data_IF_858394080556
#
_entry.id   IF_858394080556
#
_cell.length_a   1.000
_cell.length_b   1.000
_cell.length_c   1.000
_cell.angle_alpha   90.00
_cell.angle_beta   90.00
_cell.angle_gamma   90.00
#
_symmetry.space_group_name_H-M   'P 1'
#
loop_
_entity.id
_entity.type
_entity.pdbx_description
1 polymer ?
#
# COMPACT_ATOMS: atom_id res chain seq x y z
N UNK A 1 5.92 9.03 -24.84
CA UNK A 1 4.18 9.04 -25.74
C UNK A 1 3.65 9.24 -24.35
N UNK A 2 3.36 10.21 -23.83
CA UNK A 2 2.43 10.64 -22.47
C UNK A 2 0.97 9.72 -22.07
N UNK A 3 0.58 9.40 -23.25
CA UNK A 3 -0.91 9.04 -23.15
C UNK A 3 -1.31 7.57 -23.81
N UNK A 4 -0.57 6.69 -22.74
CA UNK A 4 -1.21 5.08 -23.19
C UNK A 4 -2.96 4.97 -22.42
N UNK A 5 -3.10 3.80 -22.63
CA UNK A 5 -4.30 3.12 -22.07
C UNK A 5 -4.12 2.96 -20.52
N UNK A 6 -3.17 2.60 -20.07
CA UNK A 6 -2.67 2.50 -18.48
C UNK A 6 -2.41 3.50 -17.75
N UNK A 7 -1.90 4.92 -18.60
CA UNK A 7 -1.65 5.82 -17.61
C UNK A 7 -2.98 6.44 -17.26
N UNK A 8 -3.94 6.53 -18.17
CA UNK A 8 -5.36 7.42 -18.18
C UNK A 8 -5.96 6.27 -17.04
N UNK A 9 -5.88 5.07 -17.05
CA UNK A 9 -6.48 4.40 -15.73
C UNK A 9 -6.00 4.60 -14.78
N UNK A 10 -4.30 5.11 -14.55
CA UNK A 10 -3.90 5.63 -13.31
C UNK A 10 -4.32 6.89 -12.79
N UNK A 11 -4.59 7.70 -13.43
CA UNK A 11 -4.99 8.92 -13.67
C UNK A 11 -6.22 9.36 -13.10
N UNK A 12 -7.17 8.22 -13.69
CA UNK A 12 -8.98 8.37 -13.25
C UNK A 12 -8.65 7.13 -11.72
N UNK A 13 -7.91 6.64 -11.43
CA UNK A 13 -7.82 5.70 -9.82
C UNK A 13 -7.58 7.27 -9.02
N UNK A 14 -6.28 8.07 -9.46
CA UNK A 14 -5.83 8.99 -8.78
C UNK A 14 -6.89 10.09 -8.28
N UNK A 15 -7.68 10.51 -9.57
CA UNK A 15 -9.31 11.04 -9.40
C UNK A 15 -10.51 10.89 -8.83
N UNK A 16 -10.19 9.41 -8.72
CA UNK A 16 -11.50 8.15 -7.83
C UNK A 16 -11.24 8.26 -6.21
N UNK A 17 -9.61 8.66 -6.01
CA UNK A 17 -9.40 8.74 -4.18
C UNK A 17 -10.39 10.11 -3.68
N UNK A 18 -10.18 11.24 -4.13
CA UNK A 18 -11.12 12.57 -3.38
C UNK A 18 -12.45 11.75 -3.32
N UNK A 19 -12.95 11.16 -4.47
CA UNK A 19 -14.52 10.78 -4.74
C UNK A 19 -14.91 9.91 -3.64
N UNK A 20 -13.67 8.36 -3.52
CA UNK A 20 -14.08 7.59 -2.32
C UNK A 20 -13.88 8.24 -1.08
N UNK A 21 -13.12 8.73 -0.35
CA UNK A 21 -12.99 9.65 0.85
C UNK A 21 -13.87 10.17 1.23
N UNK A 22 -14.23 11.09 0.29
CA UNK A 22 -15.64 11.79 0.54
C UNK A 22 -16.97 11.30 0.29
N UNK A 23 -17.50 10.74 -0.45
CA UNK A 23 -18.12 9.46 -0.15
C UNK A 23 -18.25 8.45 1.01
N UNK A 24 -17.22 7.77 1.61
CA UNK A 24 -16.69 7.14 2.72
C UNK A 24 -17.05 8.28 4.17
N UNK A 25 -16.89 9.55 3.75
CA UNK A 25 -16.70 10.82 5.16
C UNK A 25 -17.95 11.16 5.37
N UNK A 26 -18.77 11.19 3.97
CA UNK A 26 -20.31 11.52 3.96
C UNK A 26 -21.48 10.26 4.50
N UNK A 27 -20.67 9.02 4.77
CA UNK A 27 -21.94 7.61 5.23
C UNK A 27 -22.27 6.93 3.91
N UNK A 28 -21.88 7.24 2.67
CA UNK A 28 -22.21 6.51 1.63
C UNK A 28 -21.39 5.44 1.60
N UNK A 29 -20.89 4.67 2.69
CA UNK A 29 -20.43 3.22 2.68
C UNK A 29 -20.64 2.04 0.83
N UNK A 30 -21.83 2.23 1.02
CA UNK A 30 -22.45 1.53 -0.47
C UNK A 30 -21.46 2.07 -1.67
N UNK A 31 -21.31 3.39 -1.74
CA UNK A 31 -21.00 3.75 -3.20
C UNK A 31 -19.41 4.28 -2.75
N UNK A 32 -18.85 4.46 -1.90
CA UNK A 32 -17.26 4.04 -1.06
C UNK A 32 -17.14 2.50 -1.69
N UNK A 33 -17.37 1.50 -0.94
CA UNK A 33 -17.06 0.41 -1.81
C UNK A 33 -17.24 0.10 -3.13
N UNK A 34 -18.22 0.51 -3.81
CA UNK A 34 -18.05 -0.02 -5.12
C UNK A 34 -17.21 0.65 -5.63
N UNK A 35 -16.64 2.75 -5.17
CA UNK A 35 -15.72 2.81 -5.80
C UNK A 35 -14.06 2.34 -5.45
N UNK A 36 -14.04 2.27 -4.48
CA UNK A 36 -12.93 1.07 -3.93
C UNK A 36 -12.25 0.15 -4.56
N UNK A 37 -13.52 -0.92 -5.29
CA UNK A 37 -14.01 -2.05 -6.01
C UNK A 37 -13.11 -1.39 -7.51
N UNK A 38 -13.88 -0.85 -7.86
CA UNK A 38 -13.67 -0.32 -9.39
C UNK A 38 -12.25 0.11 -9.06
N UNK A 39 -11.37 1.30 -8.49
CA UNK A 39 -10.24 1.23 -8.28
C UNK A 39 -9.30 0.68 -8.23
N UNK A 40 -9.53 -0.86 -7.47
CA UNK A 40 -8.71 -2.09 -6.96
C UNK A 40 -8.55 -2.69 -8.43
N UNK A 41 -9.88 -2.88 -9.23
CA UNK A 41 -9.79 -4.09 -9.97
C UNK A 41 -8.94 -3.13 -11.69
N UNK A 42 -9.36 -1.83 -11.71
CA UNK A 42 -8.69 -1.02 -13.02
C UNK A 42 -7.00 -1.20 -12.54
N UNK A 43 -6.70 -1.08 -11.58
CA UNK A 43 -4.77 -1.52 -11.11
C UNK A 43 -4.15 -3.04 -11.85
N UNK A 44 -5.71 -4.14 -11.46
CA UNK A 44 -4.96 -5.34 -12.19
C UNK A 44 -5.29 -5.39 -13.44
N UNK A 45 -6.17 -4.99 -14.06
CA UNK A 45 -6.36 -4.32 -15.54
C UNK A 45 -5.19 -3.61 -16.12
N UNK A 46 -5.09 -2.60 -15.94
CA UNK A 46 -4.22 -1.61 -16.15
C UNK A 46 -2.77 -2.30 -16.51
N UNK A 47 -2.24 -2.71 -15.26
CA UNK A 47 -1.24 -3.76 -15.29
C UNK A 47 -0.88 -5.01 -15.74
N UNK A 48 -2.34 -5.61 -16.29
CA UNK A 48 -2.54 -6.74 -17.13
C UNK A 48 -2.44 -6.53 -18.68
N UNK A 49 -2.86 -5.22 -18.92
CA UNK A 49 -3.12 -4.66 -20.54
C UNK A 49 -1.38 -4.30 -20.79
N UNK A 50 -0.96 -3.53 -19.82
CA UNK A 50 0.63 -2.83 -19.88
C UNK A 50 1.25 -4.07 -20.28
N UNK A 51 1.31 -4.85 -20.11
CA UNK A 51 2.21 -6.18 -19.93
C UNK A 51 1.66 -7.37 -20.94
N UNK A 52 0.66 -7.18 -21.42
CA UNK A 52 0.16 -7.85 -22.61
C UNK A 52 0.12 -7.21 -24.10
N UNK A 53 0.17 -6.04 -24.18
CA UNK A 53 0.26 -5.08 -25.02
C UNK A 53 2.44 -4.18 -25.19
N UNK A 54 2.93 -4.38 -23.98
CA UNK A 54 3.86 -3.95 -24.46
C UNK A 54 3.99 -2.08 -24.14
N UNK A 55 2.85 -1.67 -23.70
CA UNK A 55 2.59 -0.52 -23.24
C UNK A 55 2.43 -0.01 -22.40
N UNK A 56 3.77 -0.53 -21.38
CA UNK A 56 4.56 0.14 -20.14
C UNK A 56 5.09 1.75 -20.44
N UNK A 57 4.74 2.46 -19.50
CA UNK A 57 5.07 3.96 -19.92
C UNK A 57 6.33 4.20 -18.27
N UNK A 58 7.13 5.11 -18.31
CA UNK A 58 8.05 4.98 -17.53
C UNK A 58 7.38 5.87 -16.57
N UNK A 59 6.55 6.65 -16.93
CA UNK A 59 5.85 7.46 -15.96
C UNK A 59 4.68 6.55 -15.07
N UNK A 60 4.28 5.65 -16.26
CA UNK A 60 2.79 4.58 -15.60
C UNK A 60 3.53 3.86 -14.32
N UNK A 61 4.75 3.62 -14.66
CA UNK A 61 5.84 2.70 -13.54
C UNK A 61 5.77 3.46 -12.17
N UNK A 62 6.27 4.32 -12.44
CA UNK A 62 6.03 5.19 -11.43
C UNK A 62 4.86 5.76 -10.52
N UNK A 63 3.65 6.24 -11.16
CA UNK A 63 2.27 6.79 -10.57
C UNK A 63 1.58 5.46 -10.17
N UNK A 64 1.93 4.17 -10.84
CA UNK A 64 1.02 3.21 -10.82
C UNK A 64 0.92 2.83 -8.55
N UNK A 65 2.40 2.57 -8.09
CA UNK A 65 2.40 2.36 -6.78
C UNK A 65 2.28 3.52 -5.90
N UNK A 66 2.07 4.49 -6.39
CA UNK A 66 2.02 5.79 -5.83
C UNK A 66 0.79 5.93 -5.77
N UNK A 67 0.03 6.43 -6.68
CA UNK A 67 -1.69 6.04 -6.70
C UNK A 67 -1.93 4.74 -5.65
N UNK A 68 -1.76 3.36 -5.68
CA UNK A 68 -1.91 2.26 -5.19
C UNK A 68 -1.95 2.65 -3.34
N UNK A 69 -0.69 3.71 -3.00
CA UNK A 69 -0.18 3.80 -1.66
C UNK A 69 -0.85 4.65 -1.06
N UNK A 70 -1.15 5.76 -1.97
CA UNK A 70 -2.17 6.83 -1.52
C UNK A 70 -3.64 6.50 -1.32
N UNK A 71 -4.50 5.47 -2.37
CA UNK A 71 -5.93 5.00 -2.08
C UNK A 71 -5.97 3.95 -0.75
N UNK A 72 -4.69 3.38 -0.67
CA UNK A 72 -5.02 2.50 0.86
C UNK A 72 -4.47 3.30 2.19
N UNK A 73 -3.75 4.56 1.97
CA UNK A 73 -3.21 5.20 2.76
C UNK A 73 -4.56 6.30 3.32
N UNK A 74 -5.61 6.95 2.19
CA UNK A 74 -6.58 7.70 2.37
C UNK A 74 -7.62 6.58 2.99
N UNK A 75 -7.74 5.45 2.60
CA UNK A 75 -9.06 4.43 3.30
C UNK A 75 -8.60 4.43 4.70
N UNK A 76 -7.39 4.03 5.21
CA UNK A 76 -7.29 3.73 6.46
C UNK A 76 -7.20 4.88 7.01
N UNK A 77 -6.97 6.42 6.62
CA UNK A 77 -7.14 7.98 7.26
C UNK A 77 -8.59 7.79 7.53
N UNK A 78 -9.34 7.66 6.61
CA UNK A 78 -11.01 8.40 6.83
C UNK A 78 -11.52 6.91 7.58
N UNK A 79 -11.69 5.82 7.31
CA UNK A 79 -11.87 4.81 8.05
C UNK A 79 -11.37 4.60 9.91
N UNK A 80 -10.43 5.38 10.13
CA UNK A 80 -10.23 5.93 11.61
C UNK A 80 -10.38 7.01 11.99
N UNK A 81 -11.11 8.30 11.40
CA UNK A 81 -12.06 9.31 11.99
C UNK A 81 -13.11 8.86 12.69
N UNK A 82 -12.77 9.38 13.76
CA UNK A 82 -14.36 9.62 14.82
C UNK A 82 -15.64 9.75 13.61
N UNK A 83 -16.96 9.36 13.84
CA UNK A 83 -17.83 9.58 13.02
C UNK A 83 -17.98 9.25 11.62
N UNK A 84 -17.21 8.71 11.16
CA UNK A 84 -17.07 8.57 9.50
C UNK A 84 -18.19 7.17 9.23
N UNK A 85 -17.96 6.33 10.34
CA UNK A 85 -19.08 4.89 10.57
C UNK A 85 -20.44 5.29 11.16
N UNK A 86 -21.12 6.42 10.70
CA UNK A 86 -22.24 6.96 10.84
C UNK A 86 -23.56 5.38 11.71
N UNK A 87 -23.29 4.53 10.38
CA UNK A 87 -24.14 2.97 10.86
C UNK A 87 -23.96 2.38 11.73
N UNK A 88 -22.15 2.20 12.27
CA UNK A 88 -21.64 1.53 12.81
C UNK A 88 -21.13 2.07 13.72
N UNK A 89 -21.70 2.27 14.91
CA UNK A 89 -21.44 3.34 15.77
C UNK A 89 -20.10 2.54 16.96
N UNK A 90 -20.05 1.70 16.98
CA UNK A 90 -19.05 0.70 17.87
C UNK A 90 -17.74 0.40 16.79
N UNK A 91 -17.10 0.65 16.00
CA UNK A 91 -15.80 -0.08 15.82
C UNK A 91 -15.15 0.91 14.55
N UNK A 92 -14.93 2.19 14.50
CA UNK A 92 -13.80 3.22 14.18
C UNK A 92 -12.55 2.61 13.93
N UNK A 93 -11.87 2.34 12.43
CA UNK A 93 -10.45 1.73 12.25
C UNK A 93 -9.61 2.00 13.80
N UNK A 94 -9.36 1.10 14.73
CA UNK A 94 -8.24 2.20 15.96
C UNK A 94 -7.03 2.61 15.15
N UNK A 95 -6.88 3.81 15.68
CA UNK A 95 -5.72 4.97 14.78
C UNK A 95 -4.32 4.27 14.98
N UNK A 96 -4.30 2.80 16.18
CA UNK A 96 -2.78 2.01 16.11
C UNK A 96 -2.76 1.24 15.03
N UNK A 97 -4.00 0.82 14.37
CA UNK A 97 -3.99 0.14 13.08
C UNK A 97 -3.42 0.13 12.31
N UNK A 98 -4.18 1.73 11.68
CA UNK A 98 -3.76 3.04 10.95
C UNK A 98 -2.18 3.17 11.08
N UNK A 99 -1.98 3.47 12.27
CA UNK A 99 -0.94 3.87 12.56
C UNK A 99 0.89 2.86 12.00
N UNK A 100 -0.01 1.61 12.63
CA UNK A 100 1.20 0.19 12.05
C UNK A 100 1.00 0.40 10.41
N UNK A 101 -0.08 0.37 10.07
CA UNK A 101 -0.29 0.29 8.47
C UNK A 101 0.85 1.44 7.83
N UNK A 102 0.54 2.51 8.05
CA UNK A 102 1.29 3.85 7.27
C UNK A 102 2.56 4.00 7.91
N UNK A 103 2.85 3.51 9.37
CA UNK A 103 3.96 3.29 9.88
C UNK A 103 4.77 2.26 9.25
N UNK A 104 4.60 1.40 8.78
CA UNK A 104 5.52 0.40 7.95
C UNK A 104 5.69 0.49 6.77
N UNK A 105 4.60 0.98 6.02
CA UNK A 105 4.92 1.90 4.53
C UNK A 105 5.90 2.86 4.15
N UNK A 106 6.31 3.93 5.65
CA UNK A 106 6.93 4.54 5.32
C UNK A 106 8.39 4.64 5.90
N UNK A 107 8.62 3.73 7.08
CA UNK A 107 9.50 2.79 6.90
C UNK A 107 10.15 2.01 5.72
N UNK A 108 9.34 1.23 4.96
CA UNK A 108 9.95 0.61 3.90
C UNK A 108 10.56 1.39 2.67
N UNK A 109 9.79 2.53 2.74
CA UNK A 109 10.17 3.50 1.88
C UNK A 109 11.62 4.65 2.31
N UNK A 110 11.49 4.55 3.25
CA UNK A 110 12.63 5.76 3.71
C UNK A 110 13.77 4.38 3.95
N UNK A 111 13.69 3.20 4.27
CA UNK A 111 14.73 1.73 4.29
C UNK A 111 15.42 2.12 3.03
N UNK A 112 14.14 1.74 1.52
CA UNK A 112 14.64 1.77 0.73
C UNK A 112 15.70 2.93 -0.21
N UNK A 113 14.85 4.41 0.15
CA UNK A 113 15.30 5.34 -0.08
C UNK A 113 17.10 5.48 0.48
N UNK A 114 16.97 5.17 1.53
CA UNK A 114 18.39 5.44 2.25
C UNK A 114 19.62 4.71 1.30
N UNK A 115 18.69 3.38 1.20
CA UNK A 115 20.17 2.54 0.58
C UNK A 115 20.14 2.85 -0.29
N UNK A 116 19.65 3.39 -1.43
CA UNK A 116 19.36 3.90 -2.77
C UNK A 116 20.62 5.05 -2.61
N UNK A 117 20.40 5.90 -1.77
CA UNK A 117 21.58 6.85 -1.73
C UNK A 117 22.81 6.46 -1.42
N UNK A 118 23.06 5.49 -0.39
CA UNK A 118 24.51 4.88 0.22
C UNK A 118 25.36 3.77 -1.15
N UNK A 119 24.67 3.12 -1.81
CA UNK A 119 24.77 2.32 -2.28
C UNK A 119 24.77 2.30 -4.08
N UNK A 120 23.90 3.42 -4.06
CA UNK A 120 23.66 3.86 -5.59
C UNK A 120 23.01 2.53 -6.25
N UNK A 121 22.96 1.60 -5.49
CA UNK A 121 21.85 0.27 -6.24
C UNK A 121 20.43 0.49 -6.29
N UNK A 122 19.82 0.29 -7.46
CA UNK A 122 18.61 0.49 -7.67
C UNK A 122 17.76 -0.97 -7.76
N UNK A 123 18.18 -1.94 -7.49
CA UNK A 123 17.82 -3.10 -7.59
C UNK A 123 17.52 -4.24 -6.71
N UNK A 124 16.57 -3.16 -5.43
CA UNK A 124 16.04 -3.58 -4.64
C UNK A 124 14.76 -3.93 -4.24
N UNK A 125 14.87 -5.38 -4.79
CA UNK A 125 13.60 -6.18 -4.63
C UNK A 125 12.40 -6.38 -3.74
N UNK A 126 11.39 -5.69 -4.12
CA UNK A 126 10.27 -6.05 -2.78
C UNK A 126 10.22 -7.19 -2.15
N UNK A 127 10.12 -7.18 -0.77
CA UNK A 127 10.18 -8.90 -0.19
C UNK A 127 8.64 -9.23 -0.39
N UNK A 128 8.63 -10.79 -0.39
CA UNK A 128 7.75 -11.75 -0.82
C UNK A 128 6.21 -10.93 0.35
N UNK A 129 7.12 -11.08 1.64
CA UNK A 129 6.28 -10.60 2.94
C UNK A 129 5.59 -9.29 2.83
N UNK A 130 6.13 -8.48 1.74
CA UNK A 130 5.86 -7.07 1.61
C UNK A 130 4.69 -6.87 0.54
N UNK A 131 4.40 -7.91 -0.27
CA UNK A 131 3.31 -7.85 -1.38
C UNK A 131 2.56 -8.99 -0.63
N UNK A 132 2.76 -9.62 0.50
CA UNK A 132 1.60 -10.27 1.39
C UNK A 132 0.72 -9.28 1.98
N UNK A 133 1.69 -8.44 2.75
CA UNK A 133 1.14 -7.85 3.77
C UNK A 133 0.24 -6.72 2.70
N UNK A 134 0.71 -5.97 1.61
CA UNK A 134 -0.23 -5.25 1.24
C UNK A 134 -1.19 -5.67 0.58
N UNK A 135 -1.39 -7.14 0.17
CA UNK A 135 -2.82 -7.60 -0.04
C UNK A 135 -3.66 -7.82 0.83
N UNK A 136 -3.10 -8.56 1.94
CA UNK A 136 -4.12 -8.36 3.01
C UNK A 136 -4.81 -7.23 3.69
N UNK A 137 -4.08 -5.63 3.19
CA UNK A 137 -4.64 -5.10 3.87
C UNK A 137 -5.40 -4.07 3.08
N UNK A 138 -5.51 -4.61 1.32
CA UNK A 138 -6.49 -4.26 0.09
C UNK A 138 -7.69 -5.20 1.06
N UNK A 139 -7.47 -6.97 0.88
CA UNK A 139 -8.92 -7.23 1.68
C UNK A 139 -9.42 -7.10 3.10
N UNK A 140 -8.66 -6.71 4.20
CA UNK A 140 -8.89 -5.83 5.11
C UNK A 140 -9.79 -4.78 5.14
N UNK A 141 -9.63 -3.59 4.23
CA UNK A 141 -9.87 -2.46 3.59
C UNK A 141 -11.84 -3.14 3.30
N UNK A 142 -11.51 -3.70 2.13
CA UNK A 142 -12.54 -3.95 1.64
C UNK A 142 -13.18 -4.92 2.31
N UNK A 143 -13.16 -5.90 3.70
CA UNK A 143 -14.08 -6.34 4.66
C UNK A 143 -14.34 -5.14 5.19
N UNK A 144 -13.85 -4.27 5.51
CA UNK A 144 -14.53 -3.00 6.28
C UNK A 144 -15.58 -2.44 6.21
N UNK A 145 -15.14 -2.20 5.09
CA UNK A 145 -16.07 -1.27 3.80
C UNK A 145 -17.52 -2.23 3.95
N UNK A 146 -17.26 -3.54 3.74
CA UNK A 146 -18.67 -4.84 4.10
C UNK A 146 -19.12 -4.40 5.15
N UNK A 147 -18.29 -4.12 6.34
CA UNK A 147 -19.31 -4.42 7.47
C UNK A 147 -19.52 -3.13 7.76
N UNK A 148 -19.27 -1.98 6.64
CA UNK A 148 -19.74 -0.72 6.97
C UNK A 148 -20.59 -0.59 6.39
N UNK A 149 -21.41 -1.11 5.11
CA UNK A 149 -22.54 -1.80 4.40
C UNK A 149 -23.68 -2.41 5.14
N UNK A 150 -23.20 -3.73 5.50
CA UNK A 150 -23.71 -5.12 6.13
C UNK A 150 -23.80 -4.62 7.50
N UNK A 151 -23.48 -3.86 8.65
CA UNK A 151 -23.59 -4.29 9.82
C UNK A 151 -23.03 -4.86 10.54
N UNK A 152 -22.66 -6.40 9.89
CA UNK A 152 -21.97 -7.50 10.57
C UNK A 152 -20.09 -7.13 10.94
N UNK A 153 -20.18 -7.05 11.85
CA UNK A 153 -18.65 -6.30 12.95
C UNK A 153 -17.87 -7.24 13.31
N UNK A 154 -18.36 -8.63 13.49
CA UNK A 154 -17.94 -9.44 14.58
C UNK A 154 -16.21 -9.94 14.14
N UNK A 155 -16.09 -10.17 13.13
CA UNK A 155 -14.80 -10.16 12.17
C UNK A 155 -13.82 -9.46 12.40
N UNK A 156 -14.14 -8.12 12.87
CA UNK A 156 -13.39 -6.93 12.29
C UNK A 156 -12.19 -6.78 13.44
N UNK A 157 -12.57 -6.84 14.78
CA UNK A 157 -10.97 -7.41 15.53
C UNK A 157 -9.89 -8.50 15.42
N UNK A 158 -10.46 -9.75 14.47
CA UNK A 158 -9.63 -10.00 13.87
C UNK A 158 -9.15 -10.00 12.52
N UNK A 159 -9.70 -9.14 11.62
CA UNK A 159 -9.17 -8.39 10.80
C UNK A 159 -7.81 -7.54 11.14
N UNK A 160 -8.35 -6.61 12.22
CA UNK A 160 -7.38 -5.35 12.58
C UNK A 160 -6.37 -6.41 13.02
N UNK A 161 -6.09 -7.33 13.68
CA UNK A 161 -4.97 -8.26 14.52
C UNK A 161 -4.27 -8.70 13.39
N UNK A 162 -4.88 -9.23 12.09
CA UNK A 162 -3.87 -9.76 11.17
C UNK A 162 -3.30 -8.85 10.41
N UNK A 163 -4.07 -7.75 10.21
CA UNK A 163 -3.46 -6.66 9.58
C UNK A 163 -2.29 -6.02 10.21
N UNK A 164 -1.93 -5.44 12.02
CA UNK A 164 -0.99 -5.27 12.13
C UNK A 164 -0.37 -6.73 12.29
N UNK A 165 -0.33 -7.99 12.47
CA UNK A 165 0.50 -8.62 12.72
C UNK A 165 1.66 -9.08 11.52
N UNK A 166 0.75 -8.87 10.46
CA UNK A 166 1.39 -9.08 8.87
C UNK A 166 2.26 -7.57 9.13
N UNK A 167 1.65 -6.40 8.95
CA UNK A 167 2.26 -5.05 8.54
C UNK A 167 3.86 -5.55 9.43
N UNK A 168 3.65 -5.42 10.74
CA UNK A 168 5.21 -5.41 11.70
C UNK A 168 6.10 -6.64 11.05
N UNK A 169 5.34 -8.29 11.27
CA UNK A 169 6.34 -9.36 10.43
C UNK A 169 7.19 -8.74 8.89
N UNK A 170 5.87 -7.90 8.15
CA UNK A 170 7.04 -7.52 7.04
C UNK A 170 7.76 -6.44 7.10
N UNK A 171 7.86 -5.71 8.22
CA UNK A 171 8.52 -4.57 8.17
C UNK A 171 10.01 -4.85 9.13
N UNK A 172 9.75 -5.97 9.97
CA UNK A 172 10.50 -7.14 10.72
C UNK A 172 11.58 -7.46 9.64
N UNK A 173 10.84 -8.26 9.10
CA UNK A 173 11.79 -8.94 7.88
C UNK A 173 12.14 -8.53 6.92
N UNK A 174 11.43 -6.82 6.39
CA UNK A 174 12.40 -5.92 5.08
C UNK A 174 13.48 -5.40 6.00
N UNK A 175 13.98 -5.15 7.29
CA UNK A 175 14.72 -4.39 7.94
C UNK A 175 16.19 -5.38 8.24
N UNK A 176 15.58 -7.09 8.55
CA UNK A 176 16.72 -8.26 8.23
C UNK A 176 17.13 -8.68 6.89
N UNK A 177 16.51 -8.59 5.98
CA UNK A 177 16.58 -8.50 4.60
C UNK A 177 18.04 -7.78 4.28
N UNK A 178 17.62 -6.05 4.78
CA UNK A 178 18.82 -5.38 4.30
C UNK A 178 20.00 -4.87 5.18
N UNK A 179 19.76 -5.64 6.39
CA UNK A 179 21.27 -5.84 7.06
C UNK A 179 22.14 -6.97 7.25
N UNK A 180 21.25 -7.71 6.11
CA UNK A 180 22.01 -9.10 6.11
C UNK A 180 22.54 -8.52 4.51
N UNK A 181 22.05 -7.23 3.77
CA UNK A 181 22.47 -7.03 2.10
C UNK A 181 23.62 -6.22 2.40
N UNK A 182 23.54 -5.45 3.66
CA UNK A 182 24.76 -4.27 3.78
C UNK A 182 26.15 -5.58 4.54
N UNK A 183 25.77 -6.64 5.61
CA UNK A 183 26.68 -7.33 5.63
C UNK A 183 27.40 -7.95 4.25
N UNK A 184 26.72 -8.48 3.68
CA UNK A 184 27.15 -8.99 2.22
C UNK A 184 27.86 -8.41 1.24
N UNK A 185 27.88 -6.89 1.16
CA UNK A 185 28.57 -5.72 0.53
C UNK A 185 29.97 -5.62 1.20
N UNK A 186 29.72 -5.11 2.61
CA UNK A 186 31.14 -4.88 3.65
C UNK A 186 32.05 -5.95 3.49
N UNK A 187 31.83 -7.41 3.05
CA UNK A 187 32.46 -8.27 3.01
C UNK A 187 32.83 -8.83 1.80
N UNK A 188 32.61 -7.57 0.74
CA UNK A 188 32.84 -8.23 -0.95
C UNK A 188 34.04 -6.80 -1.50
N UNK A 189 34.23 -5.79 -0.36
CA UNK A 189 34.74 -4.68 -0.29
C UNK A 189 36.38 -5.27 -0.40
N UNK A 190 36.72 -5.09 -1.72
CA UNK A 190 38.55 -5.92 -0.86
C UNK A 190 39.34 -4.74 -0.29
N UNK A 191 40.03 -4.85 0.43
CA UNK A 191 40.90 -4.00 0.85
C UNK A 191 41.60 -3.40 0.78
N UNK A 192 41.20 -1.88 0.15
CA UNK A 192 41.40 -0.63 -0.66
C UNK A 192 42.99 -0.02 0.69
N UNK A 193 43.43 -0.74 1.24
CA UNK A 193 43.51 -0.32 2.88
C UNK A 193 45.79 -0.69 2.68
N UNK A 194 45.70 -1.45 1.86
CA UNK A 194 47.28 -1.81 1.90
C UNK A 194 48.10 -1.37 0.58
N UNK A 195 48.02 -0.01 0.16
CA UNK A 195 49.27 0.43 -0.15
C UNK A 195 49.04 2.14 -0.16
N UNK A 196 49.75 2.59 0.96
CA UNK A 196 50.90 3.68 0.50
C UNK A 196 51.16 4.12 2.29
#
# INVERSE_FOLDING_TARGET
>A
MILTIPNLLTFLRMALIPVFASLLFYGNSNWALLVFVIAGVSDGIDGFVARRFKQESELGTILDPIADKLLMTTAFIVLSLPGVLEPVRFLPVPFWVTAAVIGRDVLIITIAAAINVITGFRGFKPSWLGKLSTFVQVVAVTLILIAAVTGYTFYLPTVYLFVVLLAVISGIHYIFQVARLMKDEEKNEPDAGSAR
#
